data_IF_488003007712
#
_entry.id   IF_488003007712
#
_cell.length_a   1.000
_cell.length_b   1.000
_cell.length_c   1.000
_cell.angle_alpha   90.00
_cell.angle_beta   90.00
_cell.angle_gamma   90.00
#
_symmetry.space_group_name_H-M   'P 1'
#
loop_
_entity.id
_entity.type
_entity.pdbx_description
1 polymer ?
#
# COMPACT_ATOMS: atom_id res chain seq x y z
N UNK A 1 26.39 -23.61 34.77
CA UNK A 1 26.52 -22.12 33.94
C UNK A 1 28.03 -22.62 33.18
N UNK A 2 29.14 -22.90 34.32
CA UNK A 2 30.51 -23.17 33.43
C UNK A 2 30.46 -24.07 32.40
N UNK A 3 30.05 -25.26 32.87
CA UNK A 3 30.15 -26.34 31.82
C UNK A 3 28.87 -26.33 30.71
N UNK A 4 28.05 -25.41 31.16
CA UNK A 4 27.50 -25.45 29.64
C UNK A 4 27.98 -24.04 28.81
N UNK A 5 28.51 -23.14 29.51
CA UNK A 5 29.32 -22.41 28.05
C UNK A 5 30.83 -22.62 27.85
N UNK A 6 31.27 -23.94 28.13
CA UNK A 6 31.94 -24.74 27.46
C UNK A 6 31.43 -25.98 26.34
N UNK A 7 30.23 -26.57 26.43
CA UNK A 7 30.01 -27.23 25.54
C UNK A 7 28.96 -26.18 24.33
N UNK A 8 28.40 -24.79 24.45
CA UNK A 8 27.76 -24.40 23.92
C UNK A 8 28.47 -23.42 23.07
N UNK A 9 29.36 -22.60 23.29
CA UNK A 9 30.69 -22.21 22.54
C UNK A 9 30.26 -20.64 23.27
N UNK A 10 29.34 -20.24 23.81
CA UNK A 10 28.56 -19.61 24.25
C UNK A 10 29.24 -18.69 25.45
N UNK A 11 29.24 -17.48 25.52
CA UNK A 11 29.85 -16.52 26.84
C UNK A 11 29.04 -17.08 28.13
N UNK A 12 29.33 -16.55 29.06
CA UNK A 12 28.20 -17.09 30.38
C UNK A 12 27.56 -16.17 30.46
N UNK A 13 27.50 -15.09 29.67
CA UNK A 13 25.95 -13.83 30.30
C UNK A 13 24.91 -14.34 29.05
N UNK A 14 25.50 -14.61 28.04
CA UNK A 14 24.49 -15.27 27.25
C UNK A 14 23.86 -16.58 27.42
N UNK A 15 24.84 -17.87 28.19
CA UNK A 15 24.08 -19.16 28.80
C UNK A 15 23.70 -18.57 29.60
N UNK A 16 23.47 -17.88 30.80
CA UNK A 16 22.58 -17.16 31.98
C UNK A 16 21.56 -16.69 31.28
N UNK A 17 21.72 -15.95 30.56
CA UNK A 17 19.97 -15.07 29.90
C UNK A 17 19.29 -15.53 28.94
N UNK A 18 20.22 -16.74 28.01
CA UNK A 18 19.22 -17.84 27.21
C UNK A 18 18.34 -18.67 28.14
N UNK A 19 19.17 -19.81 29.32
CA UNK A 19 18.69 -19.81 30.65
C UNK A 19 17.36 -19.56 31.46
N UNK A 20 17.53 -18.37 31.59
CA UNK A 20 16.68 -17.36 32.05
C UNK A 20 15.12 -17.11 31.33
N UNK A 21 15.73 -17.07 29.95
CA UNK A 21 14.23 -17.28 29.07
C UNK A 21 13.82 -18.33 28.83
N UNK A 22 14.58 -19.34 28.33
CA UNK A 22 14.27 -20.78 28.59
C UNK A 22 13.42 -21.21 29.86
N UNK A 23 13.50 -20.72 30.73
CA UNK A 23 13.11 -20.55 32.20
C UNK A 23 11.74 -19.86 32.22
N UNK A 24 11.58 -18.72 31.67
CA UNK A 24 10.02 -18.01 31.29
C UNK A 24 8.92 -18.54 30.70
N UNK A 25 9.40 -18.98 29.29
CA UNK A 25 8.99 -20.17 28.70
C UNK A 25 8.42 -21.52 28.62
N UNK A 26 9.01 -21.85 30.26
CA UNK A 26 9.06 -23.48 30.18
C UNK A 26 9.49 -24.23 29.74
N UNK A 27 10.47 -24.35 29.20
CA UNK A 27 11.32 -25.26 28.49
C UNK A 27 12.47 -25.92 29.27
N UNK A 28 13.00 -25.00 31.00
CA UNK A 28 14.03 -25.65 31.73
C UNK A 28 13.40 -24.90 32.50
N UNK A 29 13.41 -26.16 33.96
CA UNK A 29 13.29 -25.44 35.48
C UNK A 29 14.94 -25.69 36.38
N UNK A 30 14.75 -25.34 37.19
CA UNK A 30 16.01 -25.62 38.25
C UNK A 30 15.57 -25.90 39.43
N UNK A 31 16.43 -26.26 40.07
CA UNK A 31 16.97 -26.81 41.41
C UNK A 31 18.31 -26.22 42.23
N UNK A 32 17.98 -26.21 43.60
CA UNK A 32 19.24 -25.89 44.82
C UNK A 32 19.59 -27.17 45.06
N UNK A 33 21.03 -27.53 45.11
CA UNK A 33 21.49 -28.69 45.83
C UNK A 33 23.11 -27.79 46.41
N UNK A 34 23.54 -28.17 47.33
CA UNK A 34 24.28 -27.87 47.63
C UNK A 34 25.10 -26.30 48.05
N UNK A 35 23.83 -25.55 47.89
CA UNK A 35 24.61 -24.05 47.19
C UNK A 35 24.50 -23.67 45.89
N UNK A 36 24.23 -24.28 45.00
CA UNK A 36 24.54 -24.43 43.93
C UNK A 36 23.14 -24.48 42.67
N UNK A 37 23.18 -23.59 41.88
CA UNK A 37 21.50 -23.95 41.03
C UNK A 37 21.85 -25.32 39.65
N UNK A 38 20.80 -26.07 39.70
CA UNK A 38 21.39 -27.05 38.53
C UNK A 38 19.97 -26.90 37.94
N UNK A 39 20.07 -26.29 36.51
CA UNK A 39 18.97 -26.29 35.40
C UNK A 39 18.58 -27.56 35.14
N UNK A 40 17.53 -28.02 34.50
CA UNK A 40 17.08 -29.05 33.76
C UNK A 40 15.95 -29.12 32.99
N UNK A 41 16.05 -29.35 31.64
CA UNK A 41 15.35 -29.73 30.93
C UNK A 41 13.92 -30.34 31.09
N UNK A 42 13.11 -29.51 30.41
CA UNK A 42 11.69 -30.12 30.86
C UNK A 42 11.23 -31.15 29.81
N UNK A 43 10.15 -32.02 29.95
CA UNK A 43 9.86 -33.17 28.22
C UNK A 43 9.58 -32.13 27.47
N UNK A 44 10.62 -32.64 26.22
CA UNK A 44 10.44 -32.31 24.77
C UNK A 44 9.30 -31.64 24.46
N UNK A 45 8.26 -32.62 24.64
CA UNK A 45 6.75 -32.51 24.74
C UNK A 45 6.25 -30.45 24.90
N UNK A 46 6.88 -29.91 25.52
CA UNK A 46 6.46 -28.61 26.35
C UNK A 46 6.96 -27.82 25.18
N UNK A 47 7.62 -28.29 24.28
CA UNK A 47 7.96 -27.17 22.56
C UNK A 47 6.48 -27.15 22.19
N UNK A 48 5.65 -27.96 22.03
CA UNK A 48 4.17 -27.77 21.23
C UNK A 48 3.09 -26.96 22.50
N UNK A 49 3.65 -27.13 23.47
CA UNK A 49 2.65 -26.14 24.34
C UNK A 49 3.31 -24.85 24.21
N UNK A 50 4.41 -24.26 24.17
CA UNK A 50 5.13 -23.42 23.64
C UNK A 50 4.53 -22.30 22.84
N UNK A 51 4.47 -22.96 21.48
CA UNK A 51 3.55 -22.79 20.37
C UNK A 51 2.28 -22.54 20.39
N UNK A 52 1.70 -23.27 21.02
CA UNK A 52 0.22 -23.28 20.94
C UNK A 52 0.09 -22.19 21.82
N UNK A 53 0.74 -21.78 23.12
CA UNK A 53 0.81 -20.37 23.96
C UNK A 53 0.57 -19.26 22.99
N UNK A 54 2.09 -19.50 22.40
CA UNK A 54 2.27 -18.06 21.09
C UNK A 54 1.19 -17.70 20.51
N UNK A 55 0.65 -18.83 19.94
CA UNK A 55 -0.55 -19.16 18.87
C UNK A 55 -1.34 -18.34 19.47
N UNK A 56 -2.17 -18.75 20.71
CA UNK A 56 -3.41 -18.17 21.41
C UNK A 56 -3.11 -16.62 21.82
N UNK A 57 -2.17 -16.44 22.06
CA UNK A 57 -1.43 -14.92 22.50
C UNK A 57 -1.59 -13.99 21.31
N UNK A 58 -1.04 -14.86 19.77
CA UNK A 58 -1.17 -13.86 18.87
C UNK A 58 -2.25 -13.29 18.65
N UNK A 59 -3.45 -14.61 18.60
CA UNK A 59 -4.83 -14.66 18.41
C UNK A 59 -5.48 -13.38 19.03
N UNK A 60 -5.24 -13.23 20.64
CA UNK A 60 -5.81 -12.72 21.02
C UNK A 60 -5.50 -11.46 20.99
N UNK A 61 -3.97 -10.66 20.57
CA UNK A 61 -3.52 -9.60 20.34
C UNK A 61 -4.20 -9.34 19.11
N UNK A 62 -4.37 -10.42 17.90
CA UNK A 62 -5.15 -10.10 16.45
C UNK A 62 -6.77 -9.51 16.88
N UNK A 63 -7.40 -10.06 17.60
CA UNK A 63 -8.82 -9.75 18.07
C UNK A 63 -9.05 -8.56 18.34
N UNK A 64 -7.99 -7.99 19.64
CA UNK A 64 -7.80 -6.76 19.96
C UNK A 64 -7.73 -5.52 19.17
N UNK A 65 -6.50 -6.14 18.17
CA UNK A 65 -6.37 -5.01 17.45
C UNK A 65 -7.25 -4.74 16.26
N UNK A 66 -8.20 -5.37 16.28
CA UNK A 66 -9.61 -5.67 14.92
C UNK A 66 -9.75 -4.11 15.65
N UNK A 67 -10.67 -4.37 16.95
CA UNK A 67 -11.07 -3.44 17.53
C UNK A 67 -10.33 -1.89 17.48
N UNK A 68 -9.40 -1.51 18.08
CA UNK A 68 -8.52 -0.16 17.68
C UNK A 68 -8.55 0.23 16.20
N UNK A 69 -8.05 -1.20 15.55
CA UNK A 69 -8.40 -0.63 14.16
C UNK A 69 -9.98 -0.22 13.79
N UNK A 70 -10.59 -0.22 13.97
CA UNK A 70 -12.01 -0.05 13.60
C UNK A 70 -11.81 1.17 14.30
N UNK A 71 -11.89 1.63 15.41
CA UNK A 71 -11.67 2.50 16.47
C UNK A 71 -11.17 3.67 15.51
N UNK A 72 -10.06 3.74 15.20
CA UNK A 72 -8.64 4.42 14.29
C UNK A 72 -9.76 5.18 12.82
N UNK A 73 -10.08 4.00 12.47
CA UNK A 73 -10.39 3.97 11.39
C UNK A 73 -12.10 5.43 11.68
N UNK A 74 -12.62 5.01 12.38
CA UNK A 74 -13.63 6.20 12.81
C UNK A 74 -13.62 7.05 13.27
N UNK A 75 -12.45 7.58 13.92
CA UNK A 75 -11.42 8.79 13.71
C UNK A 75 -10.98 9.81 12.65
N UNK A 76 -10.31 8.88 11.88
CA UNK A 76 -10.03 8.61 10.23
C UNK A 76 -11.52 9.62 9.20
N UNK A 77 -12.16 8.68 9.68
CA UNK A 77 -13.77 8.76 8.64
C UNK A 77 -14.32 9.50 9.58
N UNK A 78 -14.43 10.58 10.19
CA UNK A 78 -14.50 11.33 10.77
C UNK A 78 -14.15 12.73 10.38
N UNK A 79 -12.86 12.78 10.13
CA UNK A 79 -12.42 13.60 8.90
C UNK A 79 -13.11 13.67 7.57
N UNK A 80 -14.10 13.10 7.29
CA UNK A 80 -14.57 13.38 5.94
C UNK A 80 -14.75 15.00 5.11
N UNK A 81 -14.58 15.71 6.53
CA UNK A 81 -14.76 17.47 5.87
C UNK A 81 -12.94 17.49 5.51
N UNK A 82 -12.15 17.04 5.83
CA UNK A 82 -10.58 17.59 5.50
C UNK A 82 -10.03 17.02 4.30
N UNK A 83 -10.24 17.35 3.22
CA UNK A 83 -9.17 16.71 2.08
C UNK A 83 -7.86 16.09 2.24
N UNK A 84 -7.77 14.81 1.91
CA UNK A 84 -6.84 13.92 2.22
C UNK A 84 -5.69 14.03 0.78
N UNK A 85 -4.12 15.14 1.10
CA UNK A 85 -3.96 14.56 -0.22
C UNK A 85 -2.68 13.70 -0.16
N UNK A 86 -2.20 12.78 -0.73
CA UNK A 86 -0.90 11.85 -0.42
C UNK A 86 -0.04 12.06 -1.96
N UNK A 87 1.28 12.28 -1.21
CA UNK A 87 2.57 11.88 -2.43
C UNK A 87 3.09 10.75 -2.51
N UNK A 88 3.61 10.65 -3.81
CA UNK A 88 3.77 9.36 -4.06
C UNK A 88 4.87 9.22 -4.96
N UNK A 89 6.07 8.63 -4.72
CA UNK A 89 7.23 9.08 -5.46
C UNK A 89 7.61 7.71 -6.73
N UNK A 90 8.50 8.01 -7.19
CA UNK A 90 8.52 7.28 -8.89
C UNK A 90 8.28 5.49 -8.36
N UNK A 91 8.52 4.91 -7.39
CA UNK A 91 8.59 3.57 -7.07
C UNK A 91 6.54 3.16 -6.88
N UNK A 92 6.16 4.19 -6.52
CA UNK A 92 4.89 4.04 -5.71
C UNK A 92 4.12 4.25 -6.65
N UNK A 93 4.31 4.93 -7.99
CA UNK A 93 3.24 5.23 -9.18
C UNK A 93 2.27 4.41 -9.44
N UNK A 94 2.75 2.95 -9.76
CA UNK A 94 2.05 1.89 -9.48
C UNK A 94 0.57 1.76 -8.86
N UNK A 95 0.86 2.19 -7.33
CA UNK A 95 -0.13 2.02 -6.88
C UNK A 95 -1.44 3.05 -7.07
N UNK A 96 -1.14 4.59 -7.26
CA UNK A 96 -2.09 5.58 -7.56
C UNK A 96 -2.74 4.62 -8.61
N UNK A 97 -2.07 4.17 -9.51
CA UNK A 97 -2.71 3.00 -10.50
C UNK A 97 -3.89 2.02 -10.60
N UNK A 98 -3.32 1.40 -9.80
CA UNK A 98 -4.02 0.40 -8.74
C UNK A 98 -5.07 0.68 -7.93
N UNK A 99 -5.05 1.91 -7.55
CA UNK A 99 -6.00 2.81 -6.53
C UNK A 99 -7.50 3.37 -7.54
N UNK A 100 -6.81 3.72 -8.51
CA UNK A 100 -7.84 3.89 -9.70
C UNK A 100 -8.55 2.83 -10.09
N UNK A 101 -8.02 1.91 -10.55
CA UNK A 101 -9.38 0.08 -10.77
C UNK A 101 -9.34 -0.18 -9.66
N UNK A 102 -9.27 -0.37 -8.00
CA UNK A 102 -10.20 -0.41 -6.97
C UNK A 102 -10.78 0.20 -6.78
N UNK A 103 -11.10 1.43 -6.34
CA UNK A 103 -12.06 2.77 -6.31
C UNK A 103 -13.09 2.91 -7.06
N UNK A 104 -13.17 2.78 -8.81
CA UNK A 104 -13.93 1.95 -9.54
C UNK A 104 -15.14 1.38 -9.50
N UNK A 105 -14.85 -0.06 -9.11
CA UNK A 105 -14.95 -1.50 -8.61
C UNK A 105 -16.26 -1.16 -7.64
N UNK A 106 -15.44 -0.33 -6.35
CA UNK A 106 -15.68 -0.12 -5.03
C UNK A 106 -16.97 0.78 -5.10
N UNK A 107 -16.88 1.90 -5.97
CA UNK A 107 -17.95 2.71 -5.69
C UNK A 107 -19.04 2.56 -7.00
N UNK A 108 -18.72 1.65 -7.71
CA UNK A 108 -19.44 1.08 -9.25
C UNK A 108 -19.48 1.95 -10.30
N UNK A 109 -18.53 3.58 -9.96
CA UNK A 109 -18.51 4.18 -11.34
C UNK A 109 -17.07 3.93 -12.18
N UNK A 110 -17.91 2.76 -13.02
CA UNK A 110 -17.05 1.97 -14.06
C UNK A 110 -16.69 3.15 -15.26
N UNK A 111 -16.64 4.06 -15.34
CA UNK A 111 -16.25 5.23 -16.61
C UNK A 111 -15.05 6.20 -15.40
N UNK A 112 -13.54 6.48 -15.73
CA UNK A 112 -12.54 7.23 -15.25
C UNK A 112 -12.36 8.45 -16.50
N UNK A 113 -11.71 9.70 -16.07
CA UNK A 113 -11.35 10.88 -17.01
C UNK A 113 -10.15 10.68 -16.87
N UNK A 114 -8.99 10.85 -17.86
CA UNK A 114 -8.24 11.66 -18.03
C UNK A 114 -7.16 12.20 -18.98
N UNK A 115 -6.34 13.38 -17.79
CA UNK A 115 -5.90 14.04 -19.48
C UNK A 115 -4.63 13.58 -19.35
N UNK A 116 -4.02 13.04 -20.57
CA UNK A 116 -2.93 11.91 -20.73
C UNK A 116 -1.82 12.86 -21.48
N UNK A 117 -1.10 13.44 -21.22
CA UNK A 117 0.23 14.16 -21.98
C UNK A 117 1.61 12.42 -22.58
N UNK A 118 1.50 12.66 -24.18
CA UNK A 118 2.12 11.99 -25.34
C UNK A 118 3.59 11.69 -24.54
N UNK A 119 4.21 12.54 -23.71
CA UNK A 119 5.42 12.45 -22.92
C UNK A 119 5.95 12.26 -22.12
N UNK A 120 4.61 11.89 -21.39
CA UNK A 120 5.28 11.21 -20.07
C UNK A 120 3.99 9.77 -19.88
N UNK A 121 3.98 9.30 -20.98
CA UNK A 121 3.41 8.07 -21.02
C UNK A 121 4.18 6.75 -21.06
N UNK A 122 5.23 6.96 -21.51
CA UNK A 122 6.47 6.19 -21.73
C UNK A 122 7.08 5.60 -20.34
N UNK A 123 7.16 6.96 -19.36
CA UNK A 123 7.76 6.82 -17.84
C UNK A 123 6.60 5.85 -17.46
N UNK A 124 5.13 6.31 -17.40
CA UNK A 124 4.44 5.44 -16.79
C UNK A 124 3.61 4.53 -16.93
N UNK A 125 3.94 3.55 -18.03
CA UNK A 125 3.62 2.50 -17.83
C UNK A 125 5.33 1.32 -18.60
N UNK A 126 6.33 2.27 -18.39
CA UNK A 126 8.11 1.58 -17.78
C UNK A 126 7.84 0.51 -16.91
N UNK A 127 7.37 -0.71 -16.81
CA UNK A 127 7.01 -2.48 -16.20
C UNK A 127 5.98 -2.70 -15.65
N UNK A 128 4.97 -1.59 -16.83
CA UNK A 128 3.34 -1.98 -16.55
C UNK A 128 2.58 -1.83 -17.40
N UNK A 129 2.92 -2.67 -18.50
CA UNK A 129 1.84 -3.07 -19.27
C UNK A 129 1.27 -3.86 -19.34
N UNK A 130 0.46 -4.43 -18.09
CA UNK A 130 -0.90 -4.69 -17.83
C UNK A 130 -2.13 -3.87 -17.36
N UNK A 131 -1.75 -2.40 -17.03
CA UNK A 131 -3.16 -1.78 -16.17
C UNK A 131 -4.15 -1.01 -17.53
N UNK A 132 -3.83 -1.51 -18.69
CA UNK A 132 -5.00 -0.97 -19.94
C UNK A 132 -5.78 -2.66 -19.77
N UNK A 133 -5.21 -3.71 -19.80
CA UNK A 133 -5.38 -4.72 -20.06
C UNK A 133 -6.41 -5.40 -18.26
N UNK A 134 -5.87 -4.82 -17.47
CA UNK A 134 -6.23 -4.95 -15.88
C UNK A 134 -7.91 -4.18 -15.77
N UNK A 135 -7.76 -3.11 -16.37
CA UNK A 135 -9.13 -1.95 -16.41
C UNK A 135 -10.28 -2.64 -17.38
N UNK A 136 -9.95 -2.93 -18.52
CA UNK A 136 -10.63 -3.83 -19.59
C UNK A 136 -11.22 -5.31 -19.04
N UNK A 137 -10.43 -6.18 -18.23
CA UNK A 137 -11.03 -7.41 -17.52
C UNK A 137 -12.37 -6.84 -16.19
N UNK A 138 -12.03 -5.88 -15.84
CA UNK A 138 -13.11 -5.29 -15.28
C UNK A 138 -13.89 -4.25 -16.19
N UNK A 139 -14.00 -4.11 -16.90
CA UNK A 139 -15.15 -3.37 -17.76
C UNK A 139 -15.58 -1.92 -17.65
N UNK A 140 -14.10 -1.50 -16.62
CA UNK A 140 -13.82 0.17 -16.84
C UNK A 140 -13.89 1.29 -18.15
N UNK A 141 -14.31 2.11 -18.08
CA UNK A 141 -14.41 2.78 -19.18
C UNK A 141 -13.31 3.84 -19.08
N UNK A 142 -12.67 4.72 -20.13
CA UNK A 142 -11.80 5.73 -19.65
C UNK A 142 -12.39 6.77 -21.32
N UNK A 143 -12.69 7.97 -20.79
CA UNK A 143 -12.37 9.43 -21.22
C UNK A 143 -10.89 9.87 -21.18
N UNK A 144 -10.53 10.16 -22.50
CA UNK A 144 -9.04 10.35 -22.48
C UNK A 144 -8.83 11.40 -23.50
N UNK A 145 -8.81 12.46 -23.10
CA UNK A 145 -8.07 13.92 -23.74
C UNK A 145 -6.84 13.81 -23.65
N UNK A 146 -5.74 13.35 -24.94
CA UNK A 146 -4.62 13.46 -25.52
C UNK A 146 -3.89 14.62 -25.34
N UNK A 147 -2.89 15.12 -24.55
CA UNK A 147 -2.31 16.22 -24.98
C UNK A 147 -1.28 16.07 -25.52
N UNK A 148 -0.56 16.72 -26.76
CA UNK A 148 -0.26 16.03 -27.83
C UNK A 148 -0.41 15.23 -29.10
N UNK A 149 0.52 14.97 -29.72
CA UNK A 149 0.24 13.77 -30.79
C UNK A 149 0.26 12.65 -30.15
N UNK A 150 -0.69 11.46 -30.99
CA UNK A 150 -0.38 10.18 -30.58
C UNK A 150 -1.46 9.34 -29.86
N UNK A 151 -0.67 8.13 -29.65
CA UNK A 151 -1.58 7.48 -29.04
C UNK A 151 -2.67 6.51 -29.19
N UNK A 152 -2.66 5.08 -29.12
CA UNK A 152 -3.78 4.34 -29.64
C UNK A 152 -4.46 4.29 -28.95
N UNK A 153 -5.91 3.49 -29.54
CA UNK A 153 -6.99 3.01 -28.31
C UNK A 153 -6.49 1.39 -28.16
N UNK A 154 -7.00 1.35 -27.06
CA UNK A 154 -6.96 -0.10 -26.22
C UNK A 154 -8.51 -0.66 -25.24
N UNK A 155 -9.43 -0.44 -26.64
CA UNK A 155 -11.11 -1.02 -26.11
C UNK A 155 -11.15 -0.36 -24.64
N UNK A 156 -12.50 -0.24 -24.24
CA UNK A 156 -13.78 0.34 -23.53
C UNK A 156 -13.19 2.19 -23.20
N UNK A 157 -11.92 1.99 -24.65
CA UNK A 157 -11.81 3.89 -24.13
C UNK A 157 -12.40 4.64 -25.72
N UNK A 158 -12.43 6.00 -24.60
CA UNK A 158 -12.52 7.14 -26.23
C UNK A 158 -11.49 8.46 -25.82
N UNK A 159 -11.43 8.53 -27.03
CA UNK A 159 -10.27 9.69 -27.48
C UNK A 159 -10.94 10.64 -28.04
N UNK A 160 -10.17 12.18 -27.74
CA UNK A 160 -10.29 12.95 -28.16
C UNK A 160 -9.05 13.48 -27.87
N UNK A 161 -8.42 14.80 -29.15
CA UNK A 161 -6.79 15.49 -28.87
C UNK A 161 -7.18 17.13 -28.42
N UNK A 162 -6.30 17.25 -27.74
CA UNK A 162 -5.97 18.65 -27.24
C UNK A 162 -4.38 19.14 -27.80
N UNK A 163 -4.22 20.38 -28.48
CA UNK A 163 -3.24 21.13 -28.99
C UNK A 163 -2.96 22.04 -27.84
N UNK A 164 -1.89 21.68 -27.19
CA UNK A 164 -1.55 23.04 -26.08
C UNK A 164 0.00 22.85 -26.11
N UNK A 165 0.57 23.75 -25.88
CA UNK A 165 2.36 23.98 -25.44
C UNK A 165 2.26 24.08 -23.54
N UNK A 166 2.96 23.17 -23.20
CA UNK A 166 3.45 22.80 -22.22
C UNK A 166 4.78 22.68 -21.88
N UNK A 167 5.84 23.31 -20.45
CA UNK A 167 6.89 23.66 -20.75
C UNK A 167 6.87 21.66 -19.51
N UNK A 168 5.96 21.51 -19.34
CA UNK A 168 5.97 20.08 -18.29
C UNK A 168 4.79 18.85 -18.55
N UNK A 169 5.22 18.02 -18.75
CA UNK A 169 4.05 16.59 -19.18
C UNK A 169 3.26 16.33 -17.73
N UNK A 170 1.89 15.71 -18.18
CA UNK A 170 1.01 15.60 -16.94
C UNK A 170 0.00 14.90 -17.24
N UNK A 171 0.35 13.56 -16.05
CA UNK A 171 -1.07 12.44 -16.47
C UNK A 171 -1.73 12.78 -15.42
N UNK A 172 -3.32 13.22 -15.04
CA UNK A 172 -4.23 13.63 -14.71
C UNK A 172 -5.35 13.07 -14.83
N UNK A 173 -5.80 12.19 -13.58
CA UNK A 173 -6.49 10.67 -13.65
C UNK A 173 -7.61 11.35 -12.63
N UNK A 174 -9.20 11.34 -13.04
CA UNK A 174 -10.52 11.55 -12.53
C UNK A 174 -11.27 10.93 -12.24
N UNK A 175 -11.29 9.86 -10.79
CA UNK A 175 -11.96 8.80 -10.90
C UNK A 175 -12.95 8.99 -9.55
N UNK A 176 -13.89 8.66 -9.18
CA UNK A 176 -14.44 7.73 -8.06
C UNK A 176 -14.17 8.72 -6.65
N UNK A 177 -14.67 9.75 -7.08
CA UNK A 177 -14.59 11.08 -5.80
C UNK A 177 -13.22 11.41 -5.68
N UNK A 178 -12.11 11.01 -6.64
CA UNK A 178 -10.53 11.32 -6.02
C UNK A 178 -9.95 12.01 -7.51
N UNK A 179 -9.00 12.94 -7.66
CA UNK A 179 -8.00 13.21 -8.27
C UNK A 179 -6.71 12.77 -8.12
N UNK A 180 -5.63 12.31 -9.12
CA UNK A 180 -4.55 12.32 -9.17
C UNK A 180 -3.96 13.05 -10.52
N UNK A 181 -2.63 13.46 -10.16
CA UNK A 181 -1.86 14.39 -11.04
C UNK A 181 -0.38 13.73 -10.75
N UNK A 182 -0.15 13.24 -12.07
CA UNK A 182 1.20 12.87 -12.06
C UNK A 182 1.73 13.92 -13.00
N UNK A 183 3.56 13.68 -12.70
CA UNK A 183 4.07 14.83 -13.05
C UNK A 183 5.86 14.05 -13.13
N UNK A 184 7.05 14.68 -13.92
CA UNK A 184 8.30 14.90 -13.85
C UNK A 184 8.97 15.93 -12.33
N UNK A 185 9.48 15.50 -11.70
CA UNK A 185 10.29 16.18 -11.06
C UNK A 185 11.65 16.80 -11.67
N UNK A 186 11.99 17.84 -11.05
CA UNK A 186 13.50 18.27 -11.77
C UNK A 186 14.74 17.45 -11.66
N UNK A 187 14.63 15.98 -11.77
CA UNK A 187 15.26 15.36 -11.96
C UNK A 187 14.56 14.35 -12.78
N UNK A 188 13.54 14.39 -13.42
CA UNK A 188 13.20 13.74 -14.36
C UNK A 188 12.16 12.13 -13.65
N UNK A 189 11.87 12.28 -12.63
CA UNK A 189 11.66 10.82 -11.90
C UNK A 189 10.12 11.20 -11.52
N UNK A 190 9.22 10.25 -11.97
CA UNK A 190 7.50 10.54 -11.81
C UNK A 190 7.57 10.72 -10.25
N UNK A 191 6.39 11.55 -10.25
CA UNK A 191 6.13 11.92 -8.95
C UNK A 191 4.43 12.21 -9.11
N UNK A 192 4.37 11.51 -8.08
CA UNK A 192 2.32 11.78 -8.34
C UNK A 192 1.44 12.08 -7.00
N UNK A 193 0.51 13.28 -7.37
CA UNK A 193 -0.24 13.71 -5.86
C UNK A 193 -1.56 12.99 -6.13
N UNK A 194 -2.06 12.24 -4.92
CA UNK A 194 -3.91 11.41 -5.15
C UNK A 194 -4.36 12.46 -3.98
N UNK A 195 -5.41 13.37 -4.41
CA UNK A 195 -6.30 14.46 -3.86
C UNK A 195 -8.10 13.57 -3.66
N UNK A 196 -8.06 13.66 -2.30
CA UNK A 196 -9.66 12.68 -1.80
C UNK A 196 -10.38 13.99 -1.38
N UNK A 197 -11.22 14.50 -2.63
CA UNK A 197 -11.86 15.26 -2.15
C UNK A 197 -13.51 15.79 -3.27
N UNK A 198 -14.29 15.28 -2.41
CA UNK A 198 -15.64 15.78 -3.72
C UNK A 198 -16.15 16.52 -4.19
N UNK A 199 -15.29 17.90 -3.77
CA UNK A 199 -15.68 19.33 -4.17
C UNK A 199 -14.57 19.39 -5.41
N UNK A 200 -13.45 18.92 -5.09
CA UNK A 200 -12.09 19.13 -6.30
C UNK A 200 -12.01 18.27 -7.44
N UNK A 201 -12.90 16.62 -7.29
CA UNK A 201 -13.34 15.92 -7.86
C UNK A 201 -14.16 16.34 -8.62
N UNK A 202 -15.96 16.99 -8.16
CA UNK A 202 -16.93 17.13 -9.24
C UNK A 202 -15.96 18.70 -10.42
N UNK A 203 -15.71 19.12 -9.64
CA UNK A 203 -14.71 20.47 -9.99
C UNK A 203 -14.39 19.94 -11.64
N UNK A 204 -13.11 19.70 -11.28
CA UNK A 204 -12.50 18.74 -12.31
C UNK A 204 -13.19 18.05 -13.28
N UNK A 205 -14.04 16.87 -13.14
CA UNK A 205 -15.04 16.56 -14.00
C UNK A 205 -15.69 17.32 -14.49
N UNK A 206 -16.39 18.31 -14.25
CA UNK A 206 -16.76 19.70 -15.12
C UNK A 206 -16.13 20.21 -15.80
N UNK A 207 -15.35 20.59 -15.43
CA UNK A 207 -14.06 21.14 -16.12
C UNK A 207 -13.95 20.11 -17.62
N UNK A 208 -13.42 19.23 -17.16
CA UNK A 208 -13.06 17.87 -18.13
C UNK A 208 -13.86 17.77 -19.17
N UNK A 209 -15.95 17.64 -18.48
CA UNK A 209 -16.56 17.16 -19.80
C UNK A 209 -16.85 18.34 -20.17
N UNK A 210 -16.91 19.76 -20.01
CA UNK A 210 -17.38 20.50 -20.76
C UNK A 210 -16.15 20.68 -21.83
N UNK A 211 -14.92 20.62 -21.95
CA UNK A 211 -13.73 20.60 -22.58
C UNK A 211 -14.23 19.83 -23.67
N UNK A 212 -14.59 18.33 -23.25
CA UNK A 212 -14.49 16.85 -23.66
C UNK A 212 -15.61 17.42 -24.95
N UNK A 213 -16.73 18.25 -24.91
CA UNK A 213 -17.86 18.43 -24.91
C UNK A 213 -17.82 19.70 -26.35
N UNK A 214 -16.43 20.06 -26.55
CA UNK A 214 -16.22 21.20 -27.49
C UNK A 214 -14.99 20.58 -28.24
N UNK A 215 -14.31 19.13 -28.17
CA UNK A 215 -13.03 18.91 -28.64
C UNK A 215 -14.10 17.99 -29.95
N UNK A 216 -13.67 17.80 -31.05
CA UNK A 216 -14.08 17.34 -31.86
C UNK A 216 -13.74 15.10 -31.58
#
# INVERSE_FOLDING_TARGET
MRNLAKQTEFNRGTVYDSLKWLKEIGLVNFYEKEAKQFFVPEDPEKLYDMVSRQTTELQEVGKKLKDVVQELKSVYDKGGERPVARYYEKGEIRKILEQVLEQCEQSGEMEYRVYSDASIRDYLYDGFESFSDARIAKNINVKAIAIGGGGELRGLDKRKWLDIKKDSPTYIIIYAGNTAYISLNTYGDLIGVVIENNGVYQTQRGIFDALWDKLD
#
